data_IF_543944761134
#
_entry.id   IF_543944761134
#
_cell.length_a   1.000
_cell.length_b   1.000
_cell.length_c   1.000
_cell.angle_alpha   90.00
_cell.angle_beta   90.00
_cell.angle_gamma   90.00
#
_symmetry.space_group_name_H-M   'P 1'
#
loop_
_entity.id
_entity.type
_entity.pdbx_description
1 polymer ?
#
# COMPACT_ATOMS: atom_id res chain seq x y z
N UNK A 1 32.51 3.71 2.33
CA UNK A 1 32.81 5.10 2.01
C UNK A 1 31.68 5.01 1.49
N UNK A 2 30.38 5.94 1.78
CA UNK A 2 29.07 5.66 0.65
C UNK A 2 29.11 6.15 -0.08
N UNK A 3 28.34 5.81 -1.19
CA UNK A 3 28.39 6.39 -2.66
C UNK A 3 27.07 6.52 -2.74
N UNK A 4 26.94 7.42 -4.33
CA UNK A 4 25.98 8.11 -4.29
C UNK A 4 25.26 8.46 -5.19
N UNK A 5 23.54 8.58 -6.27
CA UNK A 5 23.99 9.10 -7.48
C UNK A 5 24.23 10.63 -7.34
N UNK A 6 24.53 11.33 -8.46
CA UNK A 6 24.59 12.34 -8.82
C UNK A 6 23.34 12.88 -9.73
N UNK A 7 21.90 13.52 -9.22
CA UNK A 7 20.91 12.98 -9.97
C UNK A 7 20.81 14.55 -11.16
N UNK A 8 21.95 15.46 -11.47
CA UNK A 8 22.32 16.26 -12.07
C UNK A 8 22.19 15.32 -13.28
N UNK A 9 23.73 14.78 -13.08
CA UNK A 9 24.17 14.64 -14.33
C UNK A 9 24.64 12.77 -14.37
N UNK A 10 23.91 12.55 -13.15
CA UNK A 10 23.75 10.45 -13.66
C UNK A 10 25.30 10.17 -12.69
N UNK A 11 26.16 10.80 -12.76
CA UNK A 11 27.85 10.27 -12.34
C UNK A 11 27.51 9.66 -10.70
N UNK A 12 28.57 8.70 -10.48
CA UNK A 12 28.65 8.52 -9.09
C UNK A 12 29.73 9.44 -8.27
N UNK A 13 28.88 9.86 -7.21
CA UNK A 13 29.41 10.67 -6.17
C UNK A 13 30.33 10.01 -4.98
N UNK A 14 30.82 10.40 -3.99
CA UNK A 14 31.74 9.70 -2.92
C UNK A 14 31.01 10.95 -1.75
N UNK A 15 29.58 10.17 -1.66
CA UNK A 15 29.27 10.36 -0.56
C UNK A 15 27.88 11.57 -0.67
N UNK A 16 26.72 11.40 -0.53
CA UNK A 16 25.56 12.38 -0.56
C UNK A 16 26.04 14.04 -0.74
N UNK A 17 26.22 14.58 0.40
CA UNK A 17 26.96 16.02 0.74
C UNK A 17 27.89 16.07 0.14
N UNK A 18 28.63 15.63 -0.42
CA UNK A 18 29.74 15.94 -1.60
C UNK A 18 29.46 16.77 -2.73
N UNK A 19 30.14 17.80 -3.42
CA UNK A 19 29.86 17.89 -4.53
C UNK A 19 30.27 17.05 -5.63
N UNK A 20 29.23 16.89 -6.92
CA UNK A 20 29.64 15.96 -7.72
C UNK A 20 30.92 16.51 -8.22
N UNK A 21 32.12 15.73 -8.42
CA UNK A 21 33.45 15.47 -9.83
C UNK A 21 32.87 15.95 -10.94
N UNK A 22 32.41 15.34 -11.09
CA UNK A 22 31.82 15.48 -12.88
C UNK A 22 31.21 17.02 -13.02
N UNK A 23 30.52 17.43 -12.25
CA UNK A 23 29.10 18.56 -12.57
C UNK A 23 29.84 20.12 -11.33
N UNK A 24 30.30 19.43 -10.26
CA UNK A 24 30.36 20.62 -9.48
C UNK A 24 29.44 20.65 -8.01
N UNK A 25 28.10 20.39 -8.84
CA UNK A 25 27.03 20.40 -7.60
C UNK A 25 26.62 19.66 -6.54
N UNK A 26 26.24 20.06 -5.78
CA UNK A 26 26.03 19.48 -4.39
C UNK A 26 24.54 18.82 -4.27
N UNK A 27 24.18 18.52 -3.14
CA UNK A 27 22.38 18.15 -2.86
C UNK A 27 21.68 18.96 -3.18
N UNK A 28 20.41 19.27 -3.68
CA UNK A 28 19.41 20.03 -3.89
C UNK A 28 18.16 19.55 -2.80
N UNK A 29 18.19 18.28 -2.74
CA UNK A 29 17.65 17.07 -2.07
C UNK A 29 17.89 16.21 -1.43
N UNK A 30 18.60 16.36 -0.39
CA UNK A 30 19.41 15.31 0.77
C UNK A 30 18.03 13.87 0.71
N UNK A 31 16.93 14.14 1.18
CA UNK A 31 15.99 13.21 1.53
C UNK A 31 15.85 12.26 0.17
N UNK A 32 15.45 13.00 -1.07
CA UNK A 32 15.46 12.06 -2.10
C UNK A 32 16.69 11.70 -2.75
N UNK A 33 17.78 12.20 -2.40
CA UNK A 33 19.13 11.84 -3.20
C UNK A 33 19.44 10.80 -2.06
N UNK A 34 19.44 11.01 -0.50
CA UNK A 34 19.14 9.41 0.04
C UNK A 34 18.81 8.27 -0.22
N UNK A 35 18.11 8.03 -1.20
CA UNK A 35 17.17 6.98 -1.73
C UNK A 35 18.24 6.52 -2.86
N UNK A 36 19.05 7.37 -3.25
CA UNK A 36 19.99 6.91 -4.72
C UNK A 36 21.20 6.64 -3.89
N UNK A 37 21.63 5.92 -2.86
CA UNK A 37 22.35 5.69 -2.54
C UNK A 37 22.64 4.18 -2.25
N UNK A 38 23.78 3.61 -1.81
CA UNK A 38 23.98 2.73 -1.25
C UNK A 38 24.39 1.73 0.19
N UNK A 39 23.59 2.62 0.35
CA UNK A 39 22.50 2.15 1.72
C UNK A 39 21.31 1.79 1.29
N UNK A 40 20.81 1.91 0.19
CA UNK A 40 18.98 1.43 0.08
C UNK A 40 19.10 1.10 -1.23
N UNK A 41 20.32 1.25 -2.38
CA UNK A 41 20.10 0.51 -3.21
C UNK A 41 21.04 0.27 -4.15
N UNK A 42 22.02 -1.12 -4.31
CA UNK A 42 23.44 -1.57 -5.10
C UNK A 42 23.84 -0.76 -6.30
N UNK A 43 25.19 -0.77 -6.02
CA UNK A 43 25.86 0.47 -6.38
C UNK A 43 25.57 0.36 -8.35
N UNK A 44 24.90 -0.98 -8.39
CA UNK A 44 24.59 -1.43 -9.83
C UNK A 44 23.60 -0.41 -10.42
N UNK A 45 22.53 -0.85 -9.32
CA UNK A 45 21.11 -0.20 -9.33
C UNK A 45 21.60 1.54 -9.60
N UNK A 46 22.19 2.07 -8.73
CA UNK A 46 22.70 3.27 -9.16
C UNK A 46 23.54 3.91 -10.02
N UNK A 47 24.47 2.59 -10.88
CA UNK A 47 24.84 3.02 -11.96
C UNK A 47 23.46 3.01 -13.79
N UNK A 48 22.99 2.14 -12.98
CA UNK A 48 21.53 1.85 -13.93
C UNK A 48 20.69 3.26 -14.43
N UNK A 49 20.24 3.86 -13.06
CA UNK A 49 19.56 5.73 -12.89
C UNK A 49 20.82 6.56 -13.17
N UNK A 50 22.08 6.61 -13.48
CA UNK A 50 23.08 7.08 -13.86
C UNK A 50 23.06 7.10 -15.23
N UNK A 51 23.11 6.18 -15.69
CA UNK A 51 22.73 6.02 -17.58
C UNK A 51 21.79 6.55 -18.11
N UNK A 52 20.31 6.09 -17.40
CA UNK A 52 19.00 6.53 -17.32
C UNK A 52 19.38 7.99 -17.32
N UNK A 53 19.81 9.16 -16.34
CA UNK A 53 19.65 10.06 -16.39
C UNK A 53 20.67 10.85 -17.14
N UNK A 54 21.77 10.13 -18.05
CA UNK A 54 22.71 10.80 -18.88
C UNK A 54 21.79 10.76 -20.33
N UNK A 55 21.18 9.32 -20.62
CA UNK A 55 20.48 9.62 -21.98
C UNK A 55 19.25 10.47 -21.51
N UNK A 56 18.61 11.08 -20.48
CA UNK A 56 17.72 12.22 -20.64
C UNK A 56 18.43 13.26 -20.72
N UNK A 57 19.85 13.95 -20.33
CA UNK A 57 20.83 15.03 -20.50
C UNK A 57 21.09 14.67 -22.13
N UNK A 58 20.96 13.63 -22.67
CA UNK A 58 21.53 13.95 -23.83
C UNK A 58 20.79 14.10 -24.87
N UNK A 59 19.10 14.10 -24.68
CA UNK A 59 17.90 13.97 -25.32
C UNK A 59 17.49 15.04 -25.39
N UNK A 60 17.57 15.81 -24.20
CA UNK A 60 16.97 16.90 -23.91
C UNK A 60 17.46 18.18 -24.33
N UNK A 61 17.12 19.13 -24.72
CA UNK A 61 17.52 20.50 -25.62
C UNK A 61 17.86 21.27 -24.14
N UNK A 62 16.37 21.70 -22.74
CA UNK A 62 16.82 22.37 -21.74
C UNK A 62 17.10 20.89 -20.48
N UNK A 63 18.21 21.21 -20.51
CA UNK A 63 18.95 20.24 -19.20
C UNK A 63 18.03 20.45 -17.51
N UNK A 64 17.38 21.25 -17.29
CA UNK A 64 16.53 21.29 -16.39
C UNK A 64 15.04 20.48 -16.85
N UNK A 65 14.78 20.13 -17.84
CA UNK A 65 13.69 19.45 -18.71
C UNK A 65 13.94 17.83 -18.05
N UNK A 66 15.31 17.52 -18.51
CA UNK A 66 15.59 16.56 -18.23
C UNK A 66 16.01 15.86 -17.16
N UNK A 67 16.14 17.30 -15.60
CA UNK A 67 16.19 17.12 -14.57
C UNK A 67 14.98 16.58 -13.53
N UNK A 68 14.08 17.30 -14.37
CA UNK A 68 12.51 16.72 -13.64
C UNK A 68 11.84 15.52 -14.82
N UNK A 69 12.30 15.36 -15.80
CA UNK A 69 11.94 14.26 -16.40
C UNK A 69 12.62 12.65 -15.54
N UNK A 70 13.37 13.24 -14.86
CA UNK A 70 13.79 12.27 -13.69
C UNK A 70 13.30 11.74 -13.04
N UNK A 71 12.89 12.60 -12.04
CA UNK A 71 11.58 12.93 -11.29
C UNK A 71 10.63 12.27 -11.71
N UNK A 72 10.16 12.15 -13.04
CA UNK A 72 8.69 12.51 -13.44
C UNK A 72 8.62 10.47 -13.24
N UNK A 73 10.16 10.12 -14.13
CA UNK A 73 9.83 8.89 -14.02
C UNK A 73 10.26 7.92 -12.48
N UNK A 74 10.89 8.40 -11.96
CA UNK A 74 10.47 8.00 -10.45
C UNK A 74 9.46 7.76 -9.80
N UNK A 75 8.68 9.00 -9.71
CA UNK A 75 6.77 9.07 -9.25
C UNK A 75 5.99 8.00 -10.22
N UNK A 76 6.43 8.10 -11.64
CA UNK A 76 5.73 7.20 -13.00
C UNK A 76 5.89 5.30 -12.77
N UNK A 77 7.36 5.34 -12.42
CA UNK A 77 7.65 3.69 -12.36
C UNK A 77 7.66 3.36 -11.31
N UNK A 78 8.50 3.87 -10.49
CA UNK A 78 9.48 3.91 -8.68
C UNK A 78 8.68 4.46 -7.87
N UNK A 79 7.42 4.60 -7.93
CA UNK A 79 6.81 5.15 -6.33
C UNK A 79 7.44 5.12 -5.12
N UNK A 80 7.38 3.99 -5.41
CA UNK A 80 8.76 3.65 -3.64
C UNK A 80 9.61 4.32 -3.42
N UNK A 81 10.52 5.58 -4.15
CA UNK A 81 11.13 6.22 -3.89
C UNK A 81 11.16 7.23 -3.28
N UNK A 82 9.56 7.42 -2.96
CA UNK A 82 8.65 8.85 -2.71
C UNK A 82 8.40 9.53 -3.97
N UNK A 83 7.41 10.55 -3.55
CA UNK A 83 6.95 11.56 -4.53
C UNK A 83 7.50 12.95 -4.25
N UNK A 84 7.94 13.35 -5.12
CA UNK A 84 8.65 15.03 -5.16
C UNK A 84 7.48 15.07 -6.51
N UNK A 85 7.17 16.57 -5.57
CA UNK A 85 6.65 17.90 -6.18
C UNK A 85 7.41 18.01 -8.00
N UNK A 86 6.85 18.23 -9.23
CA UNK A 86 7.14 18.51 -9.94
C UNK A 86 6.90 20.13 -10.41
N UNK A 87 7.58 20.51 -10.38
CA UNK A 87 6.84 22.10 -10.47
C UNK A 87 5.94 22.17 -11.89
N UNK A 88 4.92 22.80 -11.92
CA UNK A 88 3.90 22.75 -12.90
C UNK A 88 4.57 23.25 -14.19
N UNK A 89 5.61 23.95 -14.52
CA UNK A 89 6.22 24.47 -15.37
C UNK A 89 7.04 23.83 -16.59
N UNK A 90 7.73 22.33 -15.54
CA UNK A 90 8.14 21.34 -15.98
C UNK A 90 7.36 19.95 -16.47
N UNK A 91 6.36 20.19 -16.10
CA UNK A 91 5.64 18.46 -16.17
C UNK A 91 5.05 17.82 -17.35
N UNK A 92 4.41 18.77 -18.07
CA UNK A 92 4.31 18.19 -19.39
C UNK A 92 5.60 18.25 -20.79
N UNK A 93 6.32 18.93 -20.29
CA UNK A 93 7.61 18.72 -21.33
C UNK A 93 8.79 17.54 -20.65
N UNK A 94 8.44 17.73 -19.18
CA UNK A 94 8.94 16.11 -18.79
C UNK A 94 8.70 14.62 -19.41
N UNK A 95 6.97 14.94 -19.60
CA UNK A 95 6.27 14.01 -19.84
C UNK A 95 6.59 13.43 -21.23
N UNK A 96 6.30 14.69 -22.02
CA UNK A 96 6.74 14.38 -23.72
C UNK A 96 7.97 13.69 -23.76
N UNK A 97 9.58 14.34 -23.39
CA UNK A 97 10.59 14.17 -23.65
C UNK A 97 10.66 12.38 -23.62
N UNK A 98 10.16 11.93 -21.94
CA UNK A 98 10.06 10.78 -21.42
C UNK A 98 9.16 9.64 -22.48
N UNK A 99 7.70 10.42 -23.12
CA UNK A 99 6.97 9.47 -24.30
C UNK A 99 7.87 9.10 -25.46
N UNK A 100 9.02 10.17 -25.90
CA UNK A 100 9.49 10.03 -27.42
C UNK A 100 10.84 8.57 -26.86
N UNK A 101 11.00 8.84 -25.47
CA UNK A 101 12.31 7.90 -25.41
C UNK A 101 11.72 6.08 -25.47
N UNK A 102 12.55 5.26 -25.86
CA UNK A 102 12.01 3.63 -25.68
C UNK A 102 13.24 3.63 -24.38
N UNK A 103 13.00 3.78 -23.10
CA UNK A 103 13.68 3.31 -22.03
C UNK A 103 13.18 2.07 -21.45
N UNK A 104 14.43 1.32 -20.99
CA UNK A 104 14.04 -0.08 -20.47
C UNK A 104 14.32 -0.23 -18.87
N UNK A 105 13.11 -1.14 -18.80
CA UNK A 105 13.77 -0.99 -16.99
C UNK A 105 14.45 -1.10 -16.44
N UNK A 106 14.98 -0.85 -15.35
CA UNK A 106 15.63 -0.34 -14.26
C UNK A 106 15.65 -2.20 -13.49
N UNK A 107 16.08 -2.64 -13.22
CA UNK A 107 16.23 -3.80 -11.90
C UNK A 107 16.81 -3.16 -10.75
N UNK A 108 15.72 -2.81 -9.79
CA UNK A 108 16.39 -2.39 -8.39
C UNK A 108 16.85 -3.64 -7.55
N UNK A 109 17.69 -3.51 -7.12
CA UNK A 109 18.62 -4.35 -6.20
C UNK A 109 19.08 -4.07 -5.08
N UNK A 110 18.06 -4.26 -4.18
CA UNK A 110 18.66 -3.30 -2.55
C UNK A 110 19.81 -3.68 -2.14
N UNK A 111 20.11 -2.22 -1.92
CA UNK A 111 21.14 -2.48 -0.91
C UNK A 111 21.36 -3.00 0.10
N UNK A 112 22.89 -3.33 0.69
CA UNK A 112 22.74 -3.63 2.94
C UNK A 112 22.05 -2.68 3.41
N UNK A 113 20.45 -2.91 3.50
CA UNK A 113 19.64 -2.36 3.68
C UNK A 113 20.30 -1.79 5.65
N UNK A 114 20.74 -0.67 5.51
CA UNK A 114 20.97 -0.25 7.02
C UNK A 114 19.74 -0.92 7.67
N UNK A 115 19.17 -2.20 7.95
CA UNK A 115 18.56 -2.71 9.49
C UNK A 115 18.91 -1.75 10.17
N UNK A 116 18.23 -0.54 10.49
CA UNK A 116 17.99 -0.08 11.85
C UNK A 116 17.34 -0.93 12.37
N UNK A 117 17.54 -1.99 12.95
CA UNK A 117 17.32 -2.99 14.31
C UNK A 117 16.31 -2.57 15.00
N UNK A 118 16.87 -1.08 15.08
CA UNK A 118 16.22 -0.47 16.38
C UNK A 118 14.89 0.41 15.85
N UNK A 119 14.92 0.86 14.56
CA UNK A 119 13.26 1.31 14.23
C UNK A 119 12.20 0.11 14.15
N UNK A 120 11.66 0.07 15.14
CA UNK A 120 10.65 -1.55 14.84
C UNK A 120 8.88 -0.77 14.39
N UNK A 121 9.24 0.61 13.74
CA UNK A 121 8.09 0.88 13.20
C UNK A 121 8.32 1.23 11.74
N UNK A 122 8.94 0.61 10.84
CA UNK A 122 10.10 1.41 9.91
C UNK A 122 8.89 0.43 9.13
N UNK A 123 8.47 1.18 7.55
CA UNK A 123 7.95 0.50 6.60
C UNK A 123 9.76 -0.12 5.36
N UNK A 124 8.82 -1.25 5.56
CA UNK A 124 9.88 -2.15 5.08
C UNK A 124 9.02 -2.47 2.88
N UNK A 125 10.00 -2.29 2.61
CA UNK A 125 10.47 -2.24 1.26
C UNK A 125 11.60 -3.36 0.53
N UNK A 126 10.82 -3.80 -0.53
CA UNK A 126 11.73 -4.88 -0.95
C UNK A 126 11.28 -4.93 -2.38
N UNK A 127 12.60 -5.14 -3.03
CA UNK A 127 12.36 -5.58 -5.11
C UNK A 127 12.56 -6.89 -4.77
N UNK A 128 11.11 -6.85 -6.22
CA UNK A 128 11.25 -8.53 -6.63
C UNK A 128 11.59 -8.48 -8.26
N UNK A 129 12.57 -9.53 -9.13
CA UNK A 129 12.66 -9.21 -9.85
C UNK A 129 11.23 -10.30 -10.84
N UNK A 130 10.86 -9.38 -11.93
CA UNK A 130 9.73 -9.89 -12.52
C UNK A 130 10.33 -9.67 -14.02
N UNK A 131 8.88 -10.09 -15.14
CA UNK A 131 8.77 -9.81 -16.44
C UNK A 131 7.35 -9.33 -16.78
N UNK A 132 7.36 -8.14 -17.41
CA UNK A 132 6.00 -7.12 -17.82
C UNK A 132 5.63 -8.36 -18.51
N UNK A 133 4.24 -8.74 -18.12
CA UNK A 133 3.08 -9.43 -18.81
C UNK A 133 2.97 -9.15 -19.94
N UNK A 134 2.99 -7.79 -20.45
CA UNK A 134 2.62 -7.77 -21.43
C UNK A 134 3.43 -7.71 -22.67
N UNK A 135 4.86 -7.14 -22.54
CA UNK A 135 5.60 -6.74 -23.22
C UNK A 135 7.34 -7.98 -23.22
N UNK A 136 7.12 -8.38 -21.94
CA UNK A 136 7.78 -9.61 -21.49
C UNK A 136 9.34 -9.01 -20.84
N UNK A 137 9.62 -7.88 -21.08
CA UNK A 137 10.93 -6.89 -20.75
C UNK A 137 11.04 -7.38 -19.09
N UNK A 138 12.44 -7.65 -19.00
CA UNK A 138 12.31 -7.70 -17.09
C UNK A 138 12.10 -6.40 -16.77
N UNK A 139 11.98 -6.66 -15.81
CA UNK A 139 11.38 -5.28 -14.73
C UNK A 139 11.82 -5.85 -12.42
N UNK A 140 11.78 -4.62 -12.19
CA UNK A 140 11.36 -5.40 -10.62
C UNK A 140 9.98 -4.67 -10.53
N UNK A 141 9.55 -4.84 -9.27
CA UNK A 141 8.48 -4.20 -8.64
C UNK A 141 8.76 -4.34 -6.97
N UNK A 142 8.23 -3.21 -6.28
CA UNK A 142 8.37 -3.04 -4.79
C UNK A 142 6.91 -3.91 -4.22
N UNK A 143 7.83 -4.62 -3.24
CA UNK A 143 6.90 -5.47 -2.19
C UNK A 143 6.77 -4.97 -1.10
N UNK A 144 5.84 -3.90 -0.55
CA UNK A 144 5.77 -3.39 1.11
C UNK A 144 5.47 -4.54 2.03
N UNK A 145 6.26 -5.23 2.40
CA UNK A 145 6.49 -6.61 3.53
C UNK A 145 5.89 -5.91 4.62
N UNK A 146 6.31 -4.78 5.13
CA UNK A 146 5.58 -4.30 6.51
C UNK A 146 4.90 -2.54 5.75
N UNK A 147 4.10 -2.27 6.07
CA UNK A 147 3.51 -0.81 5.90
C UNK A 147 3.17 -0.17 7.31
N UNK A 148 3.59 0.48 7.76
CA UNK A 148 3.31 1.55 8.72
C UNK A 148 2.28 2.48 8.39
N UNK A 149 1.18 2.49 8.71
CA UNK A 149 -0.16 3.44 8.50
C UNK A 149 -0.67 4.66 9.76
N UNK A 150 0.77 4.56 10.72
CA UNK A 150 0.39 5.35 11.26
C UNK A 150 0.50 6.67 11.62
N UNK A 151 1.58 7.70 10.76
CA UNK A 151 1.44 8.86 10.44
C UNK A 151 1.65 9.26 9.13
N UNK A 152 1.76 8.48 7.99
CA UNK A 152 2.42 8.66 6.55
C UNK A 152 0.31 8.94 5.87
N UNK A 153 0.39 9.93 5.43
CA UNK A 153 -1.13 10.55 4.43
C UNK A 153 -0.65 9.98 3.18
N UNK A 154 0.61 9.80 2.94
CA UNK A 154 0.58 9.58 1.45
C UNK A 154 0.93 7.93 1.52
N UNK A 155 1.25 7.09 2.48
CA UNK A 155 1.12 5.80 2.80
C UNK A 155 -0.67 5.55 2.58
N UNK A 156 -1.28 6.25 3.84
CA UNK A 156 -2.85 6.27 3.46
C UNK A 156 -3.39 6.40 2.48
N UNK A 157 -3.24 7.09 1.43
CA UNK A 157 -3.64 7.21 0.28
C UNK A 157 -3.41 6.15 -0.91
N UNK A 158 -2.04 6.19 -0.50
CA UNK A 158 -1.38 4.78 -2.05
C UNK A 158 -2.48 3.78 -1.72
N UNK A 159 -2.66 3.07 -0.24
CA UNK A 159 -3.32 2.01 -0.04
C UNK A 159 -5.15 1.98 -0.39
N UNK A 160 -5.18 3.35 -0.17
CA UNK A 160 -6.89 3.31 -0.61
C UNK A 160 -7.39 3.13 -2.38
N UNK A 161 -6.06 3.86 -3.11
CA UNK A 161 -5.81 3.74 -4.64
C UNK A 161 -5.64 2.43 -5.30
N UNK A 162 -4.86 1.60 -4.13
CA UNK A 162 -4.34 0.45 -4.42
C UNK A 162 -2.92 0.39 -5.06
N UNK A 163 -2.52 1.77 -4.81
CA UNK A 163 -1.22 1.99 -5.71
C UNK A 163 0.31 0.70 -4.90
N UNK A 164 0.22 0.13 -3.87
CA UNK A 164 1.26 -0.53 -3.61
C UNK A 164 0.93 -1.66 -4.45
N UNK A 165 -0.25 -2.43 -5.17
CA UNK A 165 -0.32 -3.73 -5.71
C UNK A 165 0.36 -3.65 -7.03
N UNK A 166 0.17 -2.10 -7.86
CA UNK A 166 0.44 -2.01 -8.97
C UNK A 166 1.78 -2.19 -9.51
N UNK A 167 2.25 -2.14 -10.13
CA UNK A 167 3.65 -1.92 -11.31
C UNK A 167 3.32 -1.18 -12.34
N UNK A 168 3.68 -0.22 -12.79
CA UNK A 168 4.13 0.25 -14.19
C UNK A 168 5.18 -0.12 -15.09
N UNK A 169 4.94 -1.27 -16.33
CA UNK A 169 6.41 -0.95 -17.21
C UNK A 169 6.65 0.06 -17.77
N UNK A 170 7.89 0.78 -17.64
CA UNK A 170 8.25 1.53 -18.45
C UNK A 170 8.73 1.38 -20.03
N UNK A 171 9.04 0.23 -20.23
CA UNK A 171 9.01 -0.40 -21.47
C UNK A 171 7.41 0.01 -22.81
N UNK A 172 6.68 -0.70 -22.25
CA UNK A 172 5.12 0.03 -22.34
C UNK A 172 4.51 0.45 -22.20
N UNK A 173 4.56 1.24 -20.87
CA UNK A 173 3.58 2.19 -20.17
C UNK A 173 2.23 1.55 -19.50
N UNK A 174 2.36 -0.10 -19.70
CA UNK A 174 1.12 -0.88 -19.12
C UNK A 174 1.29 -0.82 -17.80
N UNK A 175 0.37 -0.90 -17.12
CA UNK A 175 0.40 -1.31 -15.57
C UNK A 175 -0.14 -2.73 -15.55
N UNK A 176 -0.18 -3.49 -14.49
CA UNK A 176 -0.58 -4.63 -13.96
C UNK A 176 -0.40 -4.66 -12.69
N UNK A 177 -1.27 -6.16 -11.74
CA UNK A 177 -1.44 -5.94 -10.65
C UNK A 177 -0.16 -6.94 -10.34
N UNK A 178 0.60 -6.40 -8.98
CA UNK A 178 1.32 -7.48 -8.27
C UNK A 178 0.99 -8.26 -6.78
N UNK A 179 1.59 -9.34 -6.72
CA UNK A 179 0.86 -10.19 -5.22
C UNK A 179 1.88 -10.31 -4.63
N UNK A 180 1.62 -10.14 -3.41
CA UNK A 180 2.72 -10.46 -1.91
C UNK A 180 2.14 -10.53 -0.88
N UNK A 181 2.57 -10.75 0.00
CA UNK A 181 2.49 -11.03 1.43
C UNK A 181 2.69 -9.71 2.28
N UNK A 182 2.04 -8.48 2.82
CA UNK A 182 2.46 -7.76 3.41
C UNK A 182 1.30 -7.81 4.88
N UNK A 183 2.52 -7.01 5.74
CA UNK A 183 1.39 -6.43 7.08
C UNK A 183 1.06 -4.96 7.34
N UNK A 184 0.54 -4.77 7.14
CA UNK A 184 -0.09 -3.23 8.07
C UNK A 184 -0.58 -3.60 9.14
N UNK A 185 -0.08 -2.35 9.70
CA UNK A 185 -0.08 -1.56 11.05
C UNK A 185 -0.68 0.13 11.42
N UNK A 186 -1.48 0.24 12.34
CA UNK A 186 -1.86 1.33 12.55
C UNK A 186 -1.90 1.70 13.78
N UNK A 187 -1.43 2.43 14.59
CA UNK A 187 -1.54 2.86 15.95
C UNK A 187 -2.85 4.15 16.32
N UNK A 188 -3.06 5.14 15.60
CA UNK A 188 -3.99 6.31 15.70
C UNK A 188 -5.69 6.33 16.12
N UNK A 189 -6.45 5.55 15.75
CA UNK A 189 -7.37 5.61 15.70
C UNK A 189 -8.07 4.33 16.24
N UNK A 190 -8.37 3.10 16.00
CA UNK A 190 -8.64 1.87 16.24
C UNK A 190 -7.09 0.86 15.83
N UNK A 191 -6.44 0.50 17.04
CA UNK A 191 -4.91 0.26 16.86
C UNK A 191 -5.30 -1.44 16.17
N UNK A 192 -4.57 -1.42 14.57
CA UNK A 192 -4.78 -2.80 14.00
C UNK A 192 -3.54 -3.05 13.09
N UNK A 193 -3.13 -4.28 13.43
CA UNK A 193 -2.45 -5.13 12.57
C UNK A 193 -3.19 -5.97 11.61
N UNK A 194 -3.00 -6.14 10.03
CA UNK A 194 -3.14 -6.75 9.17
C UNK A 194 -2.41 -7.60 8.90
N UNK A 195 -2.98 -8.68 8.32
CA UNK A 195 -2.01 -9.48 7.73
C UNK A 195 -2.16 -10.25 6.79
N UNK A 196 -1.95 -9.48 5.28
CA UNK A 196 -1.99 -9.99 4.03
C UNK A 196 -1.72 -10.84 3.70
N UNK A 197 -2.21 -12.86 3.58
CA UNK A 197 -1.98 -13.50 2.60
C UNK A 197 -2.49 -13.48 1.36
N UNK A 198 -1.88 -13.19 0.39
CA UNK A 198 -2.32 -13.22 -0.60
C UNK A 198 -2.31 -14.37 -1.59
N UNK A 199 -3.30 -14.85 -1.95
CA UNK A 199 -3.63 -16.15 -2.44
C UNK A 199 -2.55 -16.68 -3.97
N UNK A 200 -2.66 -15.53 -4.23
CA UNK A 200 -1.79 -15.30 -5.66
C UNK A 200 -0.56 -15.19 -6.16
N UNK A 201 0.12 -14.76 -4.68
CA UNK A 201 1.34 -14.62 -4.53
C UNK A 201 2.04 -15.61 -4.02
N UNK A 202 2.81 -15.33 -5.39
CA UNK A 202 4.57 -16.61 -5.75
C UNK A 202 5.66 -16.12 -4.86
N UNK A 203 5.60 -15.01 -3.81
CA UNK A 203 7.02 -14.65 -3.33
C UNK A 203 6.41 -14.72 -1.62
N UNK A 204 5.37 -15.56 -1.40
CA UNK A 204 4.71 -15.48 0.03
C UNK A 204 5.87 -16.44 1.24
N UNK A 205 7.18 -17.10 0.34
CA UNK A 205 7.63 -17.56 1.31
C UNK A 205 8.97 -16.92 1.60
N UNK A 206 9.24 -15.88 1.41
CA UNK A 206 10.41 -14.43 1.76
C UNK A 206 10.25 -14.04 2.70
N UNK A 207 8.92 -13.23 3.39
CA UNK A 207 8.36 -12.68 4.20
C UNK A 207 8.70 -13.28 5.35
N UNK A 208 9.97 -13.48 6.19
CA UNK A 208 9.49 -13.40 8.00
C UNK A 208 8.28 -12.98 8.21
N UNK A 209 7.66 -13.84 8.75
CA UNK A 209 6.46 -13.87 9.33
C UNK A 209 6.60 -13.15 10.78
N UNK A 210 6.39 -11.46 11.22
CA UNK A 210 6.63 -11.03 12.08
C UNK A 210 5.68 -11.02 13.16
N UNK A 211 5.69 -11.95 14.26
CA UNK A 211 4.92 -12.44 15.15
C UNK A 211 4.06 -11.51 16.31
N UNK A 212 2.95 -12.24 16.62
CA UNK A 212 2.20 -11.03 17.36
C UNK A 212 2.84 -10.22 18.58
N UNK A 213 3.86 -11.41 18.75
CA UNK A 213 4.35 -10.82 20.24
C UNK A 213 5.35 -9.61 20.04
N UNK A 214 5.64 -9.42 18.73
CA UNK A 214 6.50 -8.26 17.79
C UNK A 214 5.88 -6.91 18.09
N UNK A 215 4.61 -7.11 17.99
CA UNK A 215 3.64 -5.81 17.96
C UNK A 215 3.10 -5.47 19.28
N UNK A 216 2.70 -7.05 20.34
CA UNK A 216 2.17 -6.26 21.42
C UNK A 216 3.72 -6.01 22.38
N UNK A 217 4.69 -6.03 22.19
CA UNK A 217 5.44 -5.35 22.68
C UNK A 217 5.51 -4.00 22.28
N UNK A 218 4.98 -3.47 21.19
CA UNK A 218 4.47 -2.00 20.77
C UNK A 218 3.76 -1.36 20.98
N UNK A 219 2.53 -1.99 21.21
CA UNK A 219 1.65 -1.27 21.51
C UNK A 219 0.10 -2.45 22.20
N UNK A 220 -0.08 -2.18 23.46
CA UNK A 220 -1.00 -3.36 23.95
C UNK A 220 -2.13 -2.89 23.26
N UNK A 221 -3.03 -3.68 22.85
CA UNK A 221 -4.29 -3.88 22.52
C UNK A 221 -4.84 -3.81 20.98
N UNK A 222 -3.87 -3.98 20.00
CA UNK A 222 -3.93 -3.88 18.78
C UNK A 222 -5.11 -4.90 18.39
N UNK A 223 -6.09 -5.13 17.18
CA UNK A 223 -7.06 -5.69 16.63
C UNK A 223 -6.17 -6.54 15.72
N UNK A 224 -5.39 -7.80 15.44
CA UNK A 224 -4.99 -8.88 14.80
C UNK A 224 -5.89 -9.59 13.51
N UNK A 225 -5.49 -8.90 12.52
CA UNK A 225 -6.50 -9.71 11.43
C UNK A 225 -5.61 -10.09 10.60
N UNK A 226 -6.40 -11.68 9.66
CA UNK A 226 -5.80 -11.87 8.70
C UNK A 226 -6.71 -11.71 7.47
N UNK A 227 -6.33 -11.42 6.25
CA UNK A 227 -7.09 -11.01 5.17
C UNK A 227 -6.34 -11.90 4.06
N UNK A 228 -7.27 -12.41 2.97
CA UNK A 228 -7.23 -13.06 1.78
C UNK A 228 -6.93 -12.21 0.76
N UNK A 229 -7.03 -11.25 0.44
CA UNK A 229 -7.42 -10.38 -0.48
C UNK A 229 -6.70 -8.79 -0.80
N UNK A 230 -6.09 -8.38 -1.35
CA UNK A 230 -5.87 -7.06 -1.30
C UNK A 230 -6.94 -5.99 -1.34
N UNK A 231 -8.13 -6.24 -1.27
CA UNK A 231 -9.38 -6.15 -1.63
C UNK A 231 -9.78 -5.28 0.01
N UNK A 232 -9.61 -7.24 0.64
CA UNK A 232 -10.09 -7.56 1.97
C UNK A 232 -9.14 -6.31 3.07
N UNK A 233 -7.50 -6.10 2.43
CA UNK A 233 -6.83 -5.67 3.28
C UNK A 233 -7.40 -3.95 3.33
N UNK A 234 -7.56 -3.24 2.06
CA UNK A 234 -8.04 -2.04 1.93
C UNK A 234 -9.08 -1.55 2.77
N UNK A 235 -10.32 -2.22 2.80
CA UNK A 235 -11.38 -2.30 3.43
C UNK A 235 -11.14 -2.75 5.05
N UNK A 236 -10.95 -3.49 5.54
CA UNK A 236 -10.41 -3.79 6.98
C UNK A 236 -9.38 -2.32 7.30
N UNK A 237 -8.43 -1.57 6.56
CA UNK A 237 -7.85 -0.45 6.96
C UNK A 237 -8.91 0.48 7.00
N UNK A 238 -9.48 0.84 5.99
CA UNK A 238 -10.59 1.92 6.00
C UNK A 238 -11.46 1.95 7.40
N UNK A 239 -12.12 0.47 7.26
CA UNK A 239 -13.47 0.22 8.89
C UNK A 239 -12.47 0.64 10.02
N UNK A 240 -11.57 0.23 9.76
CA UNK A 240 -10.66 0.62 11.52
C UNK A 240 -10.08 2.35 11.46
N UNK A 241 -9.84 2.98 10.26
CA UNK A 241 -9.64 4.34 10.38
C UNK A 241 -10.56 4.80 10.72
N UNK A 242 -12.17 4.37 10.19
CA UNK A 242 -13.45 5.28 10.61
C UNK A 242 -13.98 5.00 12.29
N UNK A 243 -12.75 4.34 12.32
CA UNK A 243 -13.24 4.13 14.46
C UNK A 243 -14.26 2.99 14.34
N UNK A 244 -14.18 2.16 13.46
CA UNK A 244 -15.56 0.70 13.70
C UNK A 244 -14.97 -0.23 14.20
N UNK A 245 -16.05 -1.18 14.61
CA UNK A 245 -15.74 -2.52 14.84
C UNK A 245 -16.18 -3.17 13.30
N UNK A 246 -15.23 -3.96 13.17
CA UNK A 246 -14.97 -4.84 11.93
C UNK A 246 -16.39 -6.49 11.96
N UNK A 247 -16.61 -6.81 13.06
CA UNK A 247 -17.63 -7.28 13.30
C UNK A 247 -18.80 -7.03 12.53
N UNK A 248 -18.97 -5.80 13.39
CA UNK A 248 -20.25 -4.86 12.98
C UNK A 248 -20.43 -4.70 11.54
N UNK A 249 -19.66 -3.97 10.76
CA UNK A 249 -19.80 -3.86 9.55
C UNK A 249 -20.33 -5.11 9.06
N UNK A 250 -19.22 -6.15 9.55
CA UNK A 250 -19.67 -7.66 8.43
C UNK A 250 -20.95 -7.98 9.02
N UNK A 251 -21.26 -8.14 10.06
CA UNK A 251 -22.82 -8.06 10.68
C UNK A 251 -23.93 -7.37 9.84
N UNK A 252 -23.40 -5.96 9.54
CA UNK A 252 -24.57 -4.98 8.72
C UNK A 252 -24.63 -5.38 7.27
N UNK A 253 -23.48 -6.09 6.44
CA UNK A 253 -23.73 -7.04 5.12
C UNK A 253 -24.61 -8.01 5.56
N UNK A 254 -24.12 -9.07 6.15
CA UNK A 254 -25.39 -10.07 6.26
C UNK A 254 -26.60 -9.37 6.64
N UNK A 255 -26.45 -8.77 7.44
CA UNK A 255 -28.37 -8.20 7.48
C UNK A 255 -29.28 -7.67 6.35
N UNK A 256 -28.58 -6.76 5.13
CA UNK A 256 -28.61 -6.20 4.11
C UNK A 256 -28.85 -7.37 3.19
N UNK A 257 -28.05 -8.36 2.98
CA UNK A 257 -28.02 -9.51 2.10
C UNK A 257 -29.17 -10.41 2.24
N UNK A 258 -29.45 -10.28 3.86
CA UNK A 258 -30.61 -11.22 4.21
C UNK A 258 -31.93 -10.68 3.80
N UNK A 259 -31.90 -9.17 4.11
CA UNK A 259 -33.29 -8.28 3.64
C UNK A 259 -33.54 -8.58 1.81
N UNK A 260 -32.51 -8.56 1.17
CA UNK A 260 -32.88 -8.38 -0.14
C UNK A 260 -32.72 -9.57 -0.85
N UNK A 261 -33.50 -10.47 -1.28
CA UNK A 261 -33.68 -11.49 -2.34
C UNK A 261 -34.03 -11.16 -3.35
N UNK A 262 -33.13 -10.09 -3.88
CA UNK A 262 -32.35 -10.15 -5.24
C UNK A 262 -31.32 -9.45 -5.03
N UNK A 263 -30.42 -9.51 -4.20
CA UNK A 263 -29.07 -8.94 -4.20
C UNK A 263 -28.08 -10.17 -3.09
N UNK A 264 -28.45 -11.46 -3.29
CA UNK A 264 -27.71 -12.62 -2.65
C UNK A 264 -26.42 -12.66 -3.47
N UNK A 265 -25.99 -12.17 -4.73
CA UNK A 265 -24.62 -12.35 -5.72
C UNK A 265 -23.52 -11.01 -5.63
N UNK A 266 -24.52 -10.08 -4.87
CA UNK A 266 -23.41 -8.79 -5.02
C UNK A 266 -22.38 -8.81 -3.63
N UNK A 267 -20.91 -8.72 -3.85
CA UNK A 267 -20.41 -8.67 -2.83
C UNK A 267 -20.25 -6.87 -2.58
N UNK A 268 -20.52 -6.79 -1.37
CA UNK A 268 -20.72 -5.48 -0.75
C UNK A 268 -19.39 -5.03 0.11
N UNK A 269 -19.05 -4.32 -0.14
CA UNK A 269 -17.62 -3.40 0.20
C UNK A 269 -17.94 -2.16 1.12
N UNK A 270 -17.57 -2.21 2.12
CA UNK A 270 -17.74 -0.55 2.76
C UNK A 270 -16.97 -0.02 2.30
N UNK A 271 -17.51 1.60 1.85
CA UNK A 271 -16.64 2.97 1.84
C UNK A 271 -16.34 3.63 3.21
N UNK A 272 -17.18 4.04 3.14
CA UNK A 272 -17.15 5.11 4.29
C UNK A 272 -17.78 5.32 5.64
N UNK A 273 -18.32 5.80 6.71
CA UNK A 273 -19.29 5.99 7.43
C UNK A 273 -19.54 7.62 7.12
N UNK A 274 -20.67 7.84 7.40
CA UNK A 274 -21.84 8.95 7.23
C UNK A 274 -22.38 9.53 8.61
N UNK A 275 -22.33 10.54 8.64
CA UNK A 275 -22.97 11.63 10.68
C UNK A 275 -23.92 12.07 9.88
N UNK A 276 -25.14 12.09 10.16
CA UNK A 276 -26.03 12.99 10.11
C UNK A 276 -26.41 13.42 11.76
N UNK A 277 -26.63 15.03 11.76
CA UNK A 277 -27.59 15.39 13.23
C UNK A 277 -28.57 14.57 13.26
N UNK A 278 -29.80 14.75 12.80
CA UNK A 278 -30.85 14.26 12.69
C UNK A 278 -30.80 12.74 12.50
N UNK A 279 -30.49 11.91 11.52
CA UNK A 279 -30.47 10.92 11.21
C UNK A 279 -29.45 9.67 11.68
N UNK A 280 -28.82 10.12 12.74
CA UNK A 280 -27.45 9.35 13.36
C UNK A 280 -26.67 8.70 12.27
N UNK A 281 -25.79 7.99 12.61
CA UNK A 281 -24.61 7.56 11.74
C UNK A 281 -25.07 6.34 10.88
N UNK A 282 -24.67 6.16 10.02
CA UNK A 282 -25.24 5.26 8.79
C UNK A 282 -23.63 4.51 7.92
N UNK A 283 -23.53 3.42 7.69
CA UNK A 283 -22.89 2.66 7.14
C UNK A 283 -22.94 3.10 5.22
N UNK A 284 -21.91 2.84 4.87
CA UNK A 284 -22.33 3.23 3.27
C UNK A 284 -21.32 2.17 2.53
N UNK A 285 -22.13 1.21 1.61
CA UNK A 285 -21.37 -0.16 1.05
C UNK A 285 -21.76 0.15 -0.21
N UNK A 286 -20.52 0.00 -1.11
CA UNK A 286 -20.95 -0.20 -2.72
C UNK A 286 -21.05 -1.98 -3.06
N UNK A 287 -21.16 -1.99 -3.95
CA UNK A 287 -20.99 -3.22 -4.89
C UNK A 287 -19.96 -3.58 -5.23
N UNK A 288 -18.74 -4.61 -5.05
CA UNK A 288 -17.63 -4.48 -5.62
C UNK A 288 -17.24 -4.53 -7.16
N UNK A 289 -18.28 -5.45 -8.00
CA UNK A 289 -18.25 -5.06 -9.43
C UNK A 289 -18.54 -3.40 -9.70
N UNK A 290 -19.99 -2.87 -9.61
CA UNK A 290 -20.45 -1.74 -9.74
C UNK A 290 -20.38 -1.02 -8.55
N UNK A 291 -19.20 0.26 -8.54
CA UNK A 291 -18.95 0.90 -7.58
C UNK A 291 -20.25 2.66 -7.71
N UNK A 292 -20.77 2.45 -9.01
CA UNK A 292 -21.79 3.70 -8.66
C UNK A 292 -23.06 3.45 -8.15
N UNK A 293 -23.73 2.13 -7.46
CA UNK A 293 -24.74 2.42 -6.53
C UNK A 293 -24.59 2.27 -5.17
N UNK A 294 -24.75 2.56 -4.28
CA UNK A 294 -24.62 2.84 -2.59
C UNK A 294 -25.81 1.95 -1.68
N UNK A 295 -25.33 1.42 -0.67
CA UNK A 295 -26.38 1.14 0.12
C UNK A 295 -26.39 1.67 1.32
N UNK A 296 -27.18 2.45 2.07
CA UNK A 296 -27.29 3.12 3.34
C UNK A 296 -27.74 2.32 4.63
N UNK A 297 -26.76 1.59 5.25
CA UNK A 297 -27.14 1.06 6.31
C UNK A 297 -26.97 2.37 7.77
N UNK A 298 -28.26 2.32 8.22
CA UNK A 298 -28.51 3.09 9.44
C UNK A 298 -27.92 2.61 10.67
N UNK A 299 -26.88 3.02 11.16
CA UNK A 299 -26.98 2.53 12.81
C UNK A 299 -27.86 2.06 13.74
N UNK A 300 -28.59 3.13 13.82
CA UNK A 300 -30.33 3.40 14.46
C UNK A 300 -30.78 2.02 14.05
N UNK A 301 -30.63 1.25 13.15
CA UNK A 301 -31.92 0.21 12.85
C UNK A 301 -31.10 -0.83 13.20
N UNK A 302 -32.21 -1.63 14.68
CA UNK A 302 -31.95 -2.47 15.24
C UNK A 302 -30.79 -2.75 16.31
N UNK A 303 -30.86 -1.21 16.65
CA UNK A 303 -29.33 -1.25 17.30
C UNK A 303 -28.92 -1.87 19.11
N UNK A 304 -30.02 -2.05 19.74
CA UNK A 304 -30.10 -3.36 20.27
C UNK A 304 -29.58 -4.26 20.35
N UNK A 305 -30.44 -5.01 19.48
CA UNK A 305 -30.45 -6.20 18.58
C UNK A 305 -28.58 -6.57 18.22
N UNK A 306 -28.38 -5.32 17.63
CA UNK A 306 -26.85 -5.57 17.26
C UNK A 306 -25.72 -5.25 17.84
N UNK A 307 -26.59 -4.57 19.02
CA UNK A 307 -25.20 -4.77 20.31
C UNK A 307 -25.23 -5.84 20.85
N UNK A 308 -26.20 -6.13 21.08
CA UNK A 308 -26.00 -8.24 22.19
C UNK A 308 -25.32 -8.85 20.73
N UNK A 309 -26.05 -9.07 19.82
CA UNK A 309 -25.39 -9.97 18.84
C UNK A 309 -23.92 -10.11 18.62
N UNK A 310 -23.62 -8.74 18.60
CA UNK A 310 -22.08 -8.04 18.64
C UNK A 310 -21.11 -8.87 19.88
N UNK A 311 -21.76 -8.63 21.11
CA UNK A 311 -21.27 -8.65 22.51
C UNK A 311 -21.16 -10.65 22.64
N UNK A 312 -21.81 -11.01 22.13
CA UNK A 312 -21.78 -12.33 21.82
C UNK A 312 -20.72 -13.39 20.88
N UNK A 313 -20.90 -12.40 19.69
CA UNK A 313 -20.08 -13.05 18.93
C UNK A 313 -18.17 -12.57 19.64
N UNK A 314 -18.47 -11.36 19.87
CA UNK A 314 -16.73 -10.62 20.93
C UNK A 314 -16.40 -12.21 22.00
N UNK A 315 -17.54 -12.25 22.76
CA UNK A 315 -17.05 -13.73 23.92
C UNK A 315 -17.13 -15.07 23.30
N UNK A 316 -17.58 -15.30 21.71
CA UNK A 316 -17.11 -16.55 21.20
C UNK A 316 -15.85 -16.17 20.67
N UNK A 317 -15.48 -15.38 19.86
CA UNK A 317 -13.92 -15.12 19.57
C UNK A 317 -13.20 -15.30 20.32
N UNK A 318 -13.29 -14.53 21.61
CA UNK A 318 -12.25 -14.30 22.46
C UNK A 318 -11.80 -15.91 23.12
N UNK A 319 -12.71 -16.77 22.76
CA UNK A 319 -12.21 -18.55 23.11
C UNK A 319 -11.34 -18.78 22.05
N UNK A 320 -11.62 -18.34 21.06
CA UNK A 320 -10.53 -18.87 19.53
C UNK A 320 -8.96 -18.50 20.26
N UNK A 321 -8.13 -19.50 20.01
CA UNK A 321 -6.63 -19.56 20.21
C UNK A 321 -5.78 -18.49 19.23
N UNK A 322 -6.79 -18.45 18.53
CA UNK A 322 -5.86 -17.83 17.30
C UNK A 322 -5.44 -16.12 17.48
N UNK A 323 -4.34 -16.09 17.47
CA UNK A 323 -3.85 -15.21 17.37
C UNK A 323 -3.96 -13.80 15.94
N UNK A 324 -4.23 -14.78 14.54
CA UNK A 324 -5.10 -13.55 14.10
C UNK A 324 -6.26 -14.07 13.34
N UNK A 325 -7.55 -13.16 13.77
CA UNK A 325 -8.62 -13.31 13.38
C UNK A 325 -8.95 -13.22 11.92
N UNK A 326 -9.69 -13.80 11.48
CA UNK A 326 -10.44 -13.84 9.79
C UNK A 326 -12.04 -13.30 10.48
N UNK A 327 -11.85 -12.54 10.02
CA UNK A 327 -13.62 -11.77 10.16
C UNK A 327 -14.22 -11.13 8.70
N UNK A 328 -14.62 -11.75 8.40
CA UNK A 328 -15.46 -11.21 6.92
C UNK A 328 -17.23 -12.09 7.01
N UNK A 329 -17.80 -12.07 5.89
CA UNK A 329 -18.87 -12.35 6.24
C UNK A 329 -19.16 -13.95 6.16
N UNK A 330 -18.63 -14.68 5.51
CA UNK A 330 -18.83 -16.28 6.15
C UNK A 330 -18.11 -16.48 7.34
N UNK A 331 -17.43 -15.91 8.26
CA UNK A 331 -17.13 -15.69 9.68
C UNK A 331 -17.91 -15.68 10.78
N UNK A 332 -19.16 -14.01 10.13
CA UNK A 332 -20.08 -13.72 10.88
C UNK A 332 -21.49 -14.67 11.11
N UNK A 333 -21.17 -15.25 9.71
CA UNK A 333 -22.50 -16.55 9.76
C UNK A 333 -22.36 -17.84 10.13
N UNK A 334 -21.16 -17.69 10.73
CA UNK A 334 -20.47 -19.29 10.90
C UNK A 334 -20.71 -18.50 12.92
N UNK A 335 -20.37 -17.23 13.00
CA UNK A 335 -20.78 -16.89 14.60
C UNK A 335 -21.73 -17.11 15.06
N UNK A 336 -22.84 -16.67 14.11
CA UNK A 336 -24.29 -16.65 14.36
C UNK A 336 -24.90 -17.70 14.76
N UNK A 337 -24.17 -19.08 13.77
CA UNK A 337 -24.90 -20.19 13.93
C UNK A 337 -23.99 -20.81 15.02
N UNK A 338 -22.87 -20.51 15.77
CA UNK A 338 -22.42 -20.64 16.74
C UNK A 338 -23.36 -20.38 18.05
N UNK A 339 -24.02 -19.34 18.38
CA UNK A 339 -24.59 -18.18 19.12
C UNK A 339 -25.75 -19.39 18.99
N UNK A 340 -26.70 -19.88 18.09
CA UNK A 340 -27.59 -20.14 17.78
C UNK A 340 -28.58 -19.17 17.14
N UNK A 341 -28.53 -18.30 16.73
CA UNK A 341 -29.05 -16.92 16.01
C UNK A 341 -29.05 -17.17 14.44
N UNK A 342 -30.60 -17.74 13.84
CA UNK A 342 -30.90 -17.58 12.50
C UNK A 342 -31.79 -15.94 12.79
N UNK A 343 -30.43 -15.57 11.43
CA UNK A 343 -31.54 -14.23 11.45
C UNK A 343 -32.28 -14.51 9.84
N UNK A 344 -33.42 -14.04 10.02
CA UNK A 344 -34.24 -14.53 8.62
C UNK A 344 -33.72 -13.71 7.21
#
# INVERSE_FOLDING_TARGET
>A
MTVALCTKCGNIKKGLLVPCDNCGIGSRNSDFELLFTDHYISEITIRDFGALISKLQDSAIDKSVAEWAFYYIINTYYPEFGISDIPPTYTESSKELVKELVLDNIIIEDGPILSNIDDKYATMVKHYKTNCPFCKSSMSFAAWHVLNGTSDANLKSGLNEGRFFRSKCMRCDKVHSVYYDMIYFDIEYNPAVILLKDSLSDISHEMKTVTKDYFEELFEGFNYRKVRSQNELIEKVRIFRDDLDDIEVELAKHIIHSSSESKKNSSLVYSHKRSNIIKGQSLVFKNSINQSDSILYSMRKHAEQRRYLISLMKKRLNKDKHDWLVINQDRVETLLGEIGVKIP
#
